data_IF_110858978561
#
_entry.id   IF_110858978561
#
_cell.length_a   1.000
_cell.length_b   1.000
_cell.length_c   1.000
_cell.angle_alpha   90.00
_cell.angle_beta   90.00
_cell.angle_gamma   90.00
#
_symmetry.space_group_name_H-M   'P 1'
#
loop_
_entity.id
_entity.type
_entity.pdbx_description
1 polymer ?
#
# COMPACT_ATOMS: atom_id res chain seq x y z
N UNK A 1 35.94 19.92 -12.54
CA UNK A 1 35.30 19.85 -13.60
C UNK A 1 34.22 18.71 -12.89
N UNK A 2 33.54 19.23 -12.97
CA UNK A 2 31.88 18.26 -12.81
C UNK A 2 31.35 17.87 -13.95
N UNK A 3 31.55 15.94 -14.38
CA UNK A 3 31.21 15.55 -15.87
C UNK A 3 29.74 14.67 -15.44
N UNK A 4 28.81 15.04 -16.40
CA UNK A 4 27.54 14.87 -16.39
C UNK A 4 27.24 13.37 -17.24
N UNK A 5 27.14 11.97 -17.14
CA UNK A 5 26.72 10.89 -18.02
C UNK A 5 24.95 11.23 -18.19
N UNK A 6 25.13 10.46 -19.53
CA UNK A 6 23.76 9.85 -19.65
C UNK A 6 22.85 8.79 -18.00
N UNK A 7 22.19 9.16 -18.54
CA UNK A 7 21.23 8.17 -17.23
C UNK A 7 20.86 6.99 -17.14
N UNK A 8 20.89 6.79 -18.77
CA UNK A 8 20.83 5.53 -19.62
C UNK A 8 21.41 4.61 -18.61
N UNK A 9 20.94 3.21 -18.16
CA UNK A 9 21.88 2.14 -17.47
C UNK A 9 22.81 1.29 -18.44
N UNK A 10 24.19 1.64 -18.09
CA UNK A 10 25.67 1.58 -19.70
C UNK A 10 25.58 1.96 -19.89
N UNK A 11 24.94 3.41 -20.03
CA UNK A 11 25.62 4.42 -21.11
C UNK A 11 26.32 5.19 -20.32
N UNK A 12 28.05 5.51 -20.82
CA UNK A 12 29.07 6.24 -20.52
C UNK A 12 29.35 7.46 -21.18
N UNK A 13 28.57 7.98 -22.17
CA UNK A 13 28.20 9.12 -22.79
C UNK A 13 28.09 10.39 -21.90
N UNK A 14 29.06 11.45 -21.82
CA UNK A 14 29.44 12.80 -21.34
C UNK A 14 28.49 13.41 -22.05
N UNK A 15 27.64 14.27 -21.18
CA UNK A 15 26.24 15.08 -21.68
C UNK A 15 26.60 16.28 -20.96
N UNK A 16 25.49 17.54 -21.63
CA UNK A 16 25.76 18.99 -20.78
C UNK A 16 24.94 18.66 -19.57
N UNK A 17 25.14 19.41 -18.59
CA UNK A 17 24.66 19.01 -17.30
C UNK A 17 22.89 19.66 -17.02
N UNK A 18 22.97 19.88 -18.78
CA UNK A 18 21.11 20.67 -18.67
C UNK A 18 20.15 19.28 -19.69
N UNK A 19 20.90 18.30 -19.74
CA UNK A 19 20.57 17.42 -20.45
C UNK A 19 20.65 15.91 -19.53
N UNK A 20 19.41 15.19 -19.67
CA UNK A 20 19.76 13.71 -18.94
C UNK A 20 19.86 13.12 -19.56
N UNK A 21 19.70 12.59 -20.90
CA UNK A 21 19.93 11.89 -21.64
C UNK A 21 21.23 12.13 -23.10
N UNK A 22 21.77 11.59 -23.77
CA UNK A 22 22.46 11.55 -24.80
C UNK A 22 21.28 11.36 -26.01
N UNK A 23 21.79 11.96 -27.40
CA UNK A 23 21.27 11.43 -28.63
C UNK A 23 20.56 9.83 -28.50
N UNK A 24 20.97 9.12 -28.52
CA UNK A 24 20.69 7.78 -28.55
C UNK A 24 19.56 7.56 -28.08
N UNK A 25 19.81 7.96 -26.42
CA UNK A 25 18.48 7.85 -25.55
C UNK A 25 17.64 9.02 -25.63
N UNK A 26 17.54 9.96 -26.44
CA UNK A 26 16.73 10.97 -26.17
C UNK A 26 15.20 10.56 -26.19
N UNK A 27 14.87 9.46 -27.15
CA UNK A 27 13.46 8.85 -26.58
C UNK A 27 13.11 7.92 -25.04
N UNK A 28 13.95 8.35 -24.23
CA UNK A 28 13.57 8.15 -23.03
C UNK A 28 13.34 8.89 -22.35
N UNK A 29 13.85 10.31 -22.41
CA UNK A 29 13.11 11.51 -21.95
C UNK A 29 11.66 11.22 -21.74
N UNK A 30 11.27 11.50 -20.85
CA UNK A 30 9.54 11.84 -20.31
C UNK A 30 10.12 13.10 -19.54
N UNK A 31 9.28 14.45 -19.96
CA UNK A 31 9.00 15.44 -19.84
C UNK A 31 8.72 15.05 -18.18
N UNK A 32 9.16 15.93 -17.61
CA UNK A 32 8.18 15.64 -16.06
C UNK A 32 6.74 16.62 -15.98
N UNK A 33 5.46 15.73 -16.33
CA UNK A 33 4.34 16.39 -16.17
C UNK A 33 3.93 16.40 -14.18
N UNK A 34 3.63 17.57 -13.89
CA UNK A 34 3.46 17.58 -13.01
C UNK A 34 2.00 17.58 -12.97
N UNK A 35 1.64 16.87 -11.98
CA UNK A 35 -0.47 16.21 -12.40
C UNK A 35 -1.10 17.02 -11.43
N UNK A 36 -1.72 17.92 -11.89
CA UNK A 36 -2.53 18.49 -11.26
C UNK A 36 -3.34 18.29 -10.36
N UNK A 37 -3.64 18.79 -8.86
CA UNK A 37 -4.72 18.06 -7.98
C UNK A 37 -6.12 17.77 -9.01
N UNK A 38 -6.23 18.77 -9.66
CA UNK A 38 -7.76 18.12 -10.51
C UNK A 38 -7.74 17.25 -11.30
N UNK A 39 -6.77 17.08 -12.13
CA UNK A 39 -5.74 15.86 -12.75
C UNK A 39 -5.64 14.24 -11.66
N UNK A 40 -5.29 14.50 -10.56
CA UNK A 40 -5.21 13.75 -9.58
C UNK A 40 -6.26 12.99 -9.28
N UNK A 41 -7.33 13.54 -8.77
CA UNK A 41 -8.28 13.67 -8.47
C UNK A 41 -9.64 13.05 -9.33
N UNK A 42 -9.13 13.80 -10.56
CA UNK A 42 -10.00 12.90 -11.56
C UNK A 42 -9.49 11.58 -12.05
N UNK A 43 -8.25 11.01 -12.01
CA UNK A 43 -7.58 10.10 -12.09
C UNK A 43 -8.44 8.78 -10.80
N UNK A 44 -8.47 9.38 -10.10
CA UNK A 44 -9.08 8.61 -8.41
C UNK A 44 -10.12 8.50 -8.89
N UNK A 45 -11.23 9.30 -9.39
CA UNK A 45 -12.43 8.81 -9.48
C UNK A 45 -12.60 7.96 -10.48
N UNK A 46 -11.73 8.05 -11.81
CA UNK A 46 -12.27 6.94 -12.82
C UNK A 46 -11.33 5.78 -12.18
N UNK A 47 -10.56 5.67 -11.93
CA UNK A 47 -10.12 4.24 -10.70
C UNK A 47 -11.31 3.82 -9.56
N UNK A 48 -11.98 4.49 -9.25
CA UNK A 48 -12.61 4.13 -7.95
C UNK A 48 -13.94 3.61 -8.81
N UNK A 49 -14.27 4.35 -9.70
CA UNK A 49 -15.39 4.05 -10.53
C UNK A 49 -15.29 2.88 -11.75
N UNK A 50 -14.05 2.36 -11.99
CA UNK A 50 -14.24 1.42 -13.14
C UNK A 50 -13.05 0.09 -12.46
N UNK A 51 -11.80 -0.02 -11.49
CA UNK A 51 -11.83 -1.01 -10.92
C UNK A 51 -11.82 -0.82 -9.43
N UNK A 52 -12.12 -0.30 -8.47
CA UNK A 52 -12.76 -0.05 -7.57
C UNK A 52 -14.38 -1.19 -6.96
N UNK A 53 -14.43 -2.44 -6.56
CA UNK A 53 -15.60 -3.33 -6.30
C UNK A 53 -16.66 -2.07 -5.41
N UNK A 54 -17.72 -1.61 -6.07
CA UNK A 54 -18.55 -0.65 -5.44
C UNK A 54 -18.73 -1.23 -4.17
N UNK A 55 -19.01 -2.25 -4.19
CA UNK A 55 -19.94 -3.59 -3.11
C UNK A 55 -18.28 -3.34 -1.44
N UNK A 56 -16.62 -2.99 -2.19
CA UNK A 56 -16.28 -2.98 -0.99
C UNK A 56 -16.32 -1.50 -0.70
N UNK A 57 -16.02 -0.66 -1.72
CA UNK A 57 -16.48 0.92 -1.20
C UNK A 57 -17.48 1.16 -0.32
N UNK A 58 -18.69 0.66 -0.23
CA UNK A 58 -20.16 0.96 0.74
C UNK A 58 -19.65 0.17 2.07
N UNK A 59 -19.22 -1.14 2.24
CA UNK A 59 -18.35 -1.17 3.15
C UNK A 59 -17.50 -0.44 4.08
N UNK A 60 -16.76 0.34 3.87
CA UNK A 60 -15.82 1.00 4.25
C UNK A 60 -16.49 2.36 4.73
N UNK A 61 -17.90 3.04 3.93
CA UNK A 61 -17.97 4.32 4.83
C UNK A 61 -19.88 3.49 5.22
N UNK A 62 -19.83 2.09 5.77
CA UNK A 62 -20.72 1.50 7.06
C UNK A 62 -20.55 2.10 8.35
N UNK A 63 -21.76 2.13 8.73
CA UNK A 63 -21.70 2.76 10.73
C UNK A 63 -21.12 1.95 11.28
N UNK A 64 -21.44 0.35 10.87
CA UNK A 64 -21.20 -0.88 11.69
C UNK A 64 -20.05 -1.34 11.02
N UNK A 65 -18.76 -0.55 10.22
CA UNK A 65 -17.50 -0.66 9.86
C UNK A 65 -17.12 0.22 10.63
N UNK A 66 -17.53 1.96 10.38
CA UNK A 66 -16.81 2.84 11.42
C UNK A 66 -16.93 2.24 13.08
N UNK A 67 -18.07 2.05 13.64
CA UNK A 67 -17.50 1.19 14.87
C UNK A 67 -16.85 -0.05 15.82
N UNK A 68 -17.35 -1.06 14.38
CA UNK A 68 -16.01 -1.93 14.50
C UNK A 68 -14.20 -1.58 14.96
N UNK A 69 -14.16 -0.89 13.72
CA UNK A 69 -13.04 -0.18 13.44
C UNK A 69 -12.44 0.42 14.69
N UNK A 70 -12.98 1.27 15.32
CA UNK A 70 -12.87 2.18 16.57
C UNK A 70 -12.93 1.22 18.00
N UNK A 71 -13.49 -0.51 17.66
CA UNK A 71 -13.49 -1.14 19.10
C UNK A 71 -12.11 -1.64 18.76
N UNK A 72 -11.59 -2.25 17.51
CA UNK A 72 -10.15 -2.66 17.55
C UNK A 72 -9.14 -1.90 17.51
N UNK A 73 -9.34 -0.30 17.32
CA UNK A 73 -8.36 1.09 17.51
C UNK A 73 -7.96 0.49 19.23
N UNK A 74 -9.13 1.10 19.66
CA UNK A 74 -9.19 0.82 21.35
C UNK A 74 -8.72 -0.06 22.06
N UNK A 75 -9.17 -1.54 21.84
CA UNK A 75 -8.50 -2.74 21.76
C UNK A 75 -7.08 -3.09 22.18
N UNK A 76 -6.39 -2.74 20.93
CA UNK A 76 -5.02 -2.49 20.46
C UNK A 76 -5.05 -1.48 21.36
N UNK A 77 -4.67 -0.40 21.46
CA UNK A 77 -4.51 0.33 22.41
C UNK A 77 -3.59 1.75 20.98
N UNK A 78 -4.09 1.39 20.13
CA UNK A 78 -3.11 2.16 18.14
C UNK A 78 -2.01 1.37 18.35
N UNK A 79 -1.50 0.11 18.95
CA UNK A 79 -0.45 -0.33 18.91
C UNK A 79 -0.61 -1.13 17.23
N UNK A 80 1.01 -1.02 17.00
CA UNK A 80 0.98 -2.10 15.36
C UNK A 80 1.23 -3.24 16.01
N UNK A 81 0.52 -4.50 15.38
CA UNK A 81 0.23 -6.08 15.49
C UNK A 81 1.82 -6.53 15.48
N UNK A 82 2.94 -5.54 14.33
CA UNK A 82 3.96 -6.56 13.98
C UNK A 82 5.00 -5.74 15.10
N UNK A 83 5.44 -4.33 14.86
CA UNK A 83 6.18 -3.83 15.81
C UNK A 83 6.36 -3.18 17.35
N UNK A 84 4.68 -3.72 17.75
CA UNK A 84 4.25 -3.09 18.89
C UNK A 84 4.01 -1.75 19.39
N UNK A 85 4.87 -0.78 18.19
CA UNK A 85 4.67 0.48 18.38
C UNK A 85 3.26 1.12 18.61
N UNK A 86 3.32 2.31 19.10
CA UNK A 86 1.94 2.88 18.94
C UNK A 86 1.98 3.79 17.91
N UNK A 87 0.67 3.76 16.90
CA UNK A 87 0.49 4.52 15.11
C UNK A 87 0.18 5.99 15.80
N UNK A 88 0.18 6.69 14.77
CA UNK A 88 -0.62 7.47 14.93
C UNK A 88 -1.52 7.81 13.79
N UNK A 89 -2.47 8.38 14.35
CA UNK A 89 -3.80 7.91 13.37
C UNK A 89 -4.02 8.21 12.04
N UNK A 90 -3.24 8.96 11.37
CA UNK A 90 -3.14 9.28 10.06
C UNK A 90 -2.40 8.07 9.55
N UNK A 91 -1.26 7.39 10.31
CA UNK A 91 -0.63 5.91 9.45
C UNK A 91 -1.05 4.84 9.85
N UNK A 92 -2.34 4.83 11.07
CA UNK A 92 -3.25 4.03 11.26
C UNK A 92 -3.97 2.96 10.52
N UNK A 93 -4.06 1.89 10.25
CA UNK A 93 -4.78 1.27 9.34
C UNK A 93 -5.06 0.04 10.53
N UNK A 94 -6.89 -0.14 10.11
CA UNK A 94 -7.45 -1.15 10.40
C UNK A 94 -7.51 -2.39 9.56
N UNK A 95 -6.97 -3.66 9.47
CA UNK A 95 -7.08 -4.34 8.30
C UNK A 95 -7.29 -5.92 8.53
N UNK A 96 -8.01 -6.47 7.87
CA UNK A 96 -8.43 -7.95 8.31
C UNK A 96 -7.11 -8.79 7.89
N UNK A 97 -6.75 -9.60 8.42
CA UNK A 97 -6.04 -11.16 8.86
C UNK A 97 -6.11 -11.87 7.61
N UNK A 98 -7.35 -12.42 7.41
CA UNK A 98 -7.89 -12.95 6.60
C UNK A 98 -8.48 -12.13 5.26
N UNK A 99 -8.24 -11.56 4.27
CA UNK A 99 -8.89 -10.14 3.37
C UNK A 99 -10.73 -10.60 3.51
N UNK A 100 -10.96 -9.56 3.16
CA UNK A 100 -12.73 -9.70 3.71
C UNK A 100 -13.29 -10.16 2.33
N UNK A 101 -12.64 -10.44 1.14
CA UNK A 101 -13.50 -10.88 0.26
C UNK A 101 -13.54 -12.97 0.22
N UNK A 102 -12.50 -13.17 1.52
CA UNK A 102 -12.24 -14.59 1.63
C UNK A 102 -13.22 -14.72 2.64
N UNK A 103 -12.88 -13.59 4.05
CA UNK A 103 -13.84 -14.24 5.76
C UNK A 103 -15.47 -14.21 5.40
N UNK A 104 -15.69 -15.32 6.27
CA UNK A 104 -17.25 -15.28 6.69
C UNK A 104 -18.16 -14.09 7.16
N UNK A 105 -17.41 -13.75 8.07
CA UNK A 105 -17.90 -12.19 8.97
C UNK A 105 -16.53 -11.16 8.57
N UNK A 106 -16.95 -10.21 7.75
CA UNK A 106 -16.26 -9.03 7.64
C UNK A 106 -15.98 -7.98 8.80
N UNK A 107 -16.65 -8.08 10.33
CA UNK A 107 -16.69 -7.19 11.26
C UNK A 107 -16.20 -7.98 12.43
N UNK A 108 -15.70 -9.98 12.43
CA UNK A 108 -15.50 -10.04 13.25
C UNK A 108 -14.20 -9.99 13.62
N UNK A 109 -14.08 -9.16 15.14
CA UNK A 109 -12.78 -8.92 15.95
C UNK A 109 -11.39 -9.48 15.93
N UNK A 110 -11.73 -10.58 15.75
CA UNK A 110 -10.69 -11.74 16.13
C UNK A 110 -9.74 -11.64 14.28
N UNK A 111 -10.72 -11.26 13.16
CA UNK A 111 -9.81 -11.72 11.97
C UNK A 111 -9.57 -9.87 11.47
N UNK A 112 -9.45 -8.71 12.60
CA UNK A 112 -9.30 -7.77 12.48
C UNK A 112 -7.91 -7.13 13.47
N UNK A 113 -7.09 -6.60 12.97
CA UNK A 113 -5.90 -6.00 13.60
C UNK A 113 -5.05 -4.41 13.24
N UNK A 114 -4.52 -3.89 14.28
CA UNK A 114 -3.94 -2.19 13.40
C UNK A 114 -2.74 -2.41 13.07
N UNK A 115 -2.17 -2.27 11.92
CA UNK A 115 -0.88 -1.90 11.43
C UNK A 115 -0.44 -0.41 11.08
N UNK A 116 0.94 0.17 11.00
CA UNK A 116 0.93 0.93 10.35
C UNK A 116 0.75 1.04 8.75
N UNK A 117 0.68 2.01 8.34
CA UNK A 117 1.14 2.06 7.14
C UNK A 117 1.85 1.44 6.22
N UNK A 118 3.07 1.48 6.72
CA UNK A 118 4.19 0.45 6.12
C UNK A 118 3.71 -0.89 6.14
N UNK A 119 3.90 -1.49 7.22
CA UNK A 119 3.58 -2.69 7.68
C UNK A 119 1.94 -3.53 6.81
N UNK A 120 0.92 -2.26 6.78
CA UNK A 120 -0.28 -2.39 5.79
C UNK A 120 0.15 -2.88 4.11
N UNK A 121 1.04 -2.02 4.13
CA UNK A 121 1.32 -1.80 2.55
C UNK A 121 2.27 -3.30 1.96
N UNK A 122 3.14 -3.45 3.38
CA UNK A 122 3.69 -4.43 2.84
C UNK A 122 2.83 -6.14 3.01
N UNK A 123 1.89 -6.08 3.66
CA UNK A 123 1.17 -6.91 3.72
C UNK A 123 0.58 -7.23 2.20
N UNK A 124 -0.13 -6.21 1.65
CA UNK A 124 -0.96 -5.88 0.87
C UNK A 124 -0.34 -6.72 -0.75
N UNK A 125 1.41 -6.19 -0.26
CA UNK A 125 2.11 -6.78 -1.92
C UNK A 125 2.39 -8.01 -1.48
N UNK A 126 2.46 -8.73 -0.24
CA UNK A 126 2.43 -10.60 0.42
C UNK A 126 1.27 -11.25 -0.44
N UNK A 127 0.10 -10.37 0.00
CA UNK A 127 -1.35 -10.55 -0.58
C UNK A 127 -1.72 -11.13 -2.31
N UNK A 128 -1.22 -9.87 -2.32
CA UNK A 128 -1.08 -9.96 -4.32
C UNK A 128 -0.36 -11.04 -4.78
N UNK A 129 0.78 -11.88 -4.02
CA UNK A 129 1.32 -12.83 -4.65
C UNK A 129 0.85 -14.43 -4.04
N UNK A 130 -0.16 -14.29 -3.19
CA UNK A 130 -0.99 -15.61 -2.92
C UNK A 130 -1.75 -15.87 -3.26
N UNK A 131 -2.06 -17.28 -3.10
CA UNK A 131 -3.84 -17.84 -3.60
C UNK A 131 -4.57 -17.51 -2.70
N UNK A 132 -5.61 -17.14 -3.13
CA UNK A 132 -7.16 -17.49 -2.00
C UNK A 132 -7.14 -18.34 -1.27
N UNK A 133 -7.06 -19.78 -1.63
CA UNK A 133 -6.62 -20.88 -0.80
C UNK A 133 -5.44 -21.02 0.13
N UNK A 134 -4.69 -20.19 0.04
CA UNK A 134 -3.19 -20.14 0.92
C UNK A 134 -3.82 -19.07 1.99
N UNK A 135 -4.42 -17.44 1.31
CA UNK A 135 -5.14 -16.82 2.49
C UNK A 135 -6.21 -17.09 3.41
N UNK A 136 -6.85 -17.64 2.67
CA UNK A 136 -7.57 -18.45 3.73
C UNK A 136 -7.41 -19.32 5.00
N UNK A 137 -6.01 -19.79 5.14
CA UNK A 137 -5.47 -20.48 6.24
C UNK A 137 -4.47 -19.86 6.88
N UNK A 138 -3.89 -18.42 6.25
CA UNK A 138 -3.00 -17.59 6.47
C UNK A 138 -3.78 -17.36 8.19
N UNK A 139 -3.07 -17.59 9.48
CA UNK A 139 -3.19 -16.66 10.87
C UNK A 139 -2.19 -15.94 11.32
N UNK A 140 -2.70 -15.00 12.38
CA UNK A 140 -1.99 -13.87 12.96
C UNK A 140 -0.45 -14.37 12.96
N UNK A 141 -0.16 -15.26 13.70
CA UNK A 141 0.88 -15.48 13.92
C UNK A 141 1.91 -15.64 12.63
N UNK A 142 1.37 -16.47 11.77
CA UNK A 142 2.19 -16.10 10.34
C UNK A 142 2.37 -14.96 9.94
N UNK A 143 1.46 -14.16 9.47
CA UNK A 143 1.95 -12.75 9.69
C UNK A 143 2.54 -11.67 10.46
N UNK A 144 2.77 -12.26 11.44
CA UNK A 144 3.90 -11.41 12.37
C UNK A 144 4.96 -11.85 12.20
N UNK A 145 5.25 -13.18 11.79
CA UNK A 145 7.04 -13.31 11.52
C UNK A 145 6.88 -13.60 9.80
N UNK A 146 6.01 -13.42 9.21
CA UNK A 146 6.40 -13.02 7.47
C UNK A 146 6.88 -11.38 7.81
N UNK A 147 5.95 -10.53 7.98
CA UNK A 147 6.33 -9.36 8.22
C UNK A 147 7.65 -9.11 9.18
N UNK A 148 7.96 -9.52 10.08
CA UNK A 148 9.12 -9.48 11.14
C UNK A 148 10.22 -9.79 10.42
N UNK A 149 10.55 -10.77 9.74
CA UNK A 149 11.45 -11.20 9.42
C UNK A 149 12.00 -9.92 8.07
N UNK A 150 11.13 -9.35 7.43
CA UNK A 150 11.91 -8.71 6.32
C UNK A 150 12.12 -6.67 7.08
N UNK A 151 11.67 -6.66 8.15
CA UNK A 151 12.63 -5.60 8.95
C UNK A 151 14.07 -5.81 8.94
N UNK A 152 14.72 -7.00 8.57
CA UNK A 152 16.36 -7.53 8.59
C UNK A 152 16.86 -7.07 7.55
#
# INVERSE_FOLDING_TARGET
MRVHFCSHNGCNEVIPIDSRYCQKHISEYKPYKRVTDTQRKGLQRAYNLIERDQKANSFYHDKKWTVTRQTVVVRDMHADAITGNVIPDNQLQVDHIVPRRLCKDPYDLNNLWCLSRINHTRKNKIEAHMSDSALKHVGRKWWIKVLKERFK
#
